data_IF_401925981694
#
_entry.id   IF_401925981694
#
_cell.length_a   1.000
_cell.length_b   1.000
_cell.length_c   1.000
_cell.angle_alpha   90.00
_cell.angle_beta   90.00
_cell.angle_gamma   90.00
#
_symmetry.space_group_name_H-M   'P 1'
#
loop_
_entity.id
_entity.type
_entity.pdbx_description
1 polymer ?
#
# COMPACT_ATOMS: atom_id res chain seq x y z
N UNK A 1 30.50 3.54 -5.80
CA UNK A 1 29.72 3.72 -4.74
C UNK A 1 29.38 2.69 -3.81
N UNK A 2 29.58 2.07 -2.97
CA UNK A 2 29.40 1.08 -2.31
C UNK A 2 27.69 0.97 -1.06
N UNK A 3 27.25 0.35 -1.45
CA UNK A 3 25.47 0.81 -0.33
C UNK A 3 25.95 1.62 1.04
N UNK A 4 27.37 1.20 1.66
CA UNK A 4 28.05 1.69 2.88
C UNK A 4 28.33 3.18 2.43
N UNK A 5 28.52 3.17 1.54
CA UNK A 5 29.26 4.54 0.95
C UNK A 5 28.11 5.72 0.96
N UNK A 6 27.05 5.16 0.36
CA UNK A 6 25.65 5.81 0.17
C UNK A 6 25.25 5.95 1.55
N UNK A 7 25.03 5.29 2.23
CA UNK A 7 24.63 5.43 3.27
C UNK A 7 25.05 5.68 4.37
N UNK A 8 26.28 6.49 4.36
CA UNK A 8 27.37 7.12 5.03
C UNK A 8 27.93 8.34 4.35
N UNK A 9 27.48 9.13 3.51
CA UNK A 9 28.00 10.48 2.93
C UNK A 9 26.85 11.39 3.51
N UNK A 10 27.34 12.31 4.53
CA UNK A 10 26.95 13.13 5.31
C UNK A 10 26.66 14.47 4.29
N UNK A 11 27.51 14.44 3.32
CA UNK A 11 27.63 15.86 2.11
C UNK A 11 26.02 15.70 1.03
N UNK A 12 25.15 15.37 1.40
CA UNK A 12 23.83 14.34 0.84
C UNK A 12 22.73 15.54 1.33
N UNK A 13 22.02 16.07 0.92
CA UNK A 13 20.96 16.53 1.22
C UNK A 13 19.98 15.54 2.05
N UNK A 14 19.88 14.85 1.72
CA UNK A 14 19.37 12.98 2.17
C UNK A 14 19.90 12.49 3.42
N UNK A 15 20.62 13.30 4.13
CA UNK A 15 20.85 12.90 5.46
C UNK A 15 20.00 12.70 6.24
N UNK A 16 19.44 14.20 6.28
CA UNK A 16 18.71 14.91 7.61
C UNK A 16 17.44 14.35 7.15
N UNK A 17 16.30 14.68 6.30
CA UNK A 17 15.03 14.12 5.81
C UNK A 17 15.13 13.03 5.49
N UNK A 18 15.60 12.39 4.72
CA UNK A 18 15.19 11.13 4.31
C UNK A 18 15.21 9.88 5.85
N UNK A 19 15.77 9.60 6.39
CA UNK A 19 16.10 8.85 7.78
C UNK A 19 14.60 9.20 8.56
N UNK A 20 14.52 10.44 8.87
CA UNK A 20 13.55 10.47 9.62
C UNK A 20 12.27 10.50 8.72
N UNK A 21 11.88 10.22 7.67
CA UNK A 21 10.67 10.40 7.30
C UNK A 21 10.39 8.22 7.05
N UNK A 22 11.47 7.90 6.59
CA UNK A 22 11.72 6.44 6.73
C UNK A 22 11.52 5.48 8.01
N UNK A 23 11.66 6.04 9.22
CA UNK A 23 11.50 5.90 10.58
C UNK A 23 10.24 6.05 10.78
N UNK A 24 9.52 7.30 10.69
CA UNK A 24 8.10 7.48 10.73
C UNK A 24 7.24 6.54 10.08
N UNK A 25 7.66 6.10 8.94
CA UNK A 25 6.75 5.04 8.18
C UNK A 25 6.69 3.98 8.67
N UNK A 26 8.17 3.43 8.64
CA UNK A 26 8.49 2.26 9.67
C UNK A 26 8.11 1.96 10.77
N UNK A 27 7.53 3.09 11.84
CA UNK A 27 7.28 2.90 13.04
C UNK A 27 5.80 2.64 12.87
N UNK A 28 5.13 3.99 11.93
CA UNK A 28 3.79 3.61 11.84
C UNK A 28 3.14 2.19 11.90
N UNK A 29 3.95 1.59 10.36
CA UNK A 29 3.81 0.71 9.63
C UNK A 29 4.00 -1.07 10.82
N UNK A 30 4.81 -1.23 11.63
CA UNK A 30 4.66 -1.51 12.87
C UNK A 30 3.61 -1.25 13.93
N UNK A 31 3.33 -0.33 14.31
CA UNK A 31 2.33 0.38 15.35
C UNK A 31 0.96 -0.51 14.39
N UNK A 32 0.74 0.06 13.55
CA UNK A 32 -0.56 -0.38 12.97
C UNK A 32 -1.35 -1.65 12.51
N UNK A 33 0.15 -2.30 11.92
CA UNK A 33 0.53 -4.13 11.65
C UNK A 33 0.19 -5.13 12.72
N UNK A 34 0.62 -4.51 14.06
CA UNK A 34 0.83 -5.18 15.32
C UNK A 34 -0.55 -5.60 15.69
N UNK A 35 -1.99 -5.47 15.05
CA UNK A 35 -3.04 -6.09 14.87
C UNK A 35 -2.62 -7.49 14.60
N UNK A 36 -1.74 -7.73 13.52
CA UNK A 36 -1.47 -9.81 13.00
C UNK A 36 -1.10 -10.52 14.56
N UNK A 37 -0.57 -9.43 15.85
CA UNK A 37 -0.23 -10.35 16.73
C UNK A 37 -1.93 -11.25 17.00
N UNK A 38 -3.05 -10.93 16.85
CA UNK A 38 -3.79 -11.49 17.02
C UNK A 38 -4.34 -12.28 15.91
N UNK A 39 -4.11 -11.83 14.73
CA UNK A 39 -4.23 -13.12 14.00
C UNK A 39 -3.04 -13.36 12.73
N UNK A 40 -2.45 -13.91 12.33
CA UNK A 40 -1.46 -13.19 11.24
C UNK A 40 -1.65 -13.13 10.35
N UNK A 41 -2.60 -13.40 9.71
CA UNK A 41 -3.17 -13.10 8.20
C UNK A 41 -3.42 -11.17 8.60
N UNK A 42 -4.17 -10.94 9.31
CA UNK A 42 -4.12 -9.50 9.71
C UNK A 42 -2.63 -8.45 9.72
N UNK A 43 -1.59 -8.76 9.46
CA UNK A 43 -0.27 -8.26 8.83
C UNK A 43 -0.60 -7.79 7.82
N UNK A 44 -0.73 -9.36 6.85
CA UNK A 44 -1.12 -8.51 5.50
C UNK A 44 -2.00 -8.40 4.98
N UNK A 45 -3.52 -8.22 5.73
CA UNK A 45 -4.92 -7.76 5.51
C UNK A 45 -4.86 -6.11 5.94
N UNK A 46 -5.57 -6.36 7.38
CA UNK A 46 -5.82 -5.12 7.28
C UNK A 46 -4.81 -4.13 8.13
N UNK A 47 -3.72 -4.40 8.70
CA UNK A 47 -2.47 -4.15 9.09
C UNK A 47 -2.17 -3.49 7.60
N UNK A 48 -2.14 -4.13 6.51
CA UNK A 48 -0.90 -3.55 5.30
C UNK A 48 -2.06 -2.38 5.04
N UNK A 49 -3.76 -2.58 4.32
CA UNK A 49 -4.29 -1.56 3.80
C UNK A 49 -4.38 -0.04 5.05
N UNK A 50 -4.43 -0.41 6.42
CA UNK A 50 -4.25 0.93 6.97
C UNK A 50 -2.65 1.82 7.34
N UNK A 51 -1.91 0.73 7.21
CA UNK A 51 -0.27 0.96 7.27
C UNK A 51 -0.39 1.84 5.75
N UNK A 52 -0.37 1.50 5.07
CA UNK A 52 -0.12 2.10 3.31
C UNK A 52 -0.99 3.56 3.18
N UNK A 53 -2.12 3.69 3.98
CA UNK A 53 -2.77 4.58 4.50
C UNK A 53 -2.44 5.62 5.12
N UNK A 54 -2.46 5.23 6.17
CA UNK A 54 -0.68 6.07 7.12
C UNK A 54 0.39 6.53 6.63
N UNK A 55 1.06 6.05 5.65
CA UNK A 55 2.41 6.28 5.63
C UNK A 55 2.22 7.03 4.28
N UNK A 56 1.36 7.36 3.68
CA UNK A 56 0.44 8.28 2.62
C UNK A 56 0.16 9.81 3.32
N UNK A 57 -0.54 9.42 4.44
CA UNK A 57 -0.75 11.16 4.71
C UNK A 57 0.02 11.20 5.69
N UNK A 58 0.77 10.75 6.26
CA UNK A 58 2.15 11.00 6.77
C UNK A 58 3.05 11.42 6.30
N UNK A 59 3.53 11.22 4.69
CA UNK A 59 4.67 11.86 3.79
C UNK A 59 4.09 12.37 3.05
N UNK A 60 2.67 13.08 2.87
CA UNK A 60 1.67 14.35 2.21
C UNK A 60 1.75 15.08 3.26
N UNK A 61 1.55 14.86 4.33
CA UNK A 61 1.58 15.81 5.58
C UNK A 61 3.19 16.55 6.06
N UNK A 62 3.85 15.55 5.92
CA UNK A 62 5.25 15.74 5.93
C UNK A 62 5.77 16.95 5.12
N UNK A 63 5.78 16.63 3.40
CA UNK A 63 6.28 16.98 2.03
C UNK A 63 5.26 18.52 1.53
N UNK A 64 4.01 18.39 2.18
CA UNK A 64 3.17 19.58 2.01
C UNK A 64 3.52 21.04 1.85
N UNK A 65 4.61 21.60 2.51
CA UNK A 65 4.97 22.46 2.04
C UNK A 65 5.81 22.50 0.52
N UNK A 66 6.44 21.66 0.53
CA UNK A 66 7.78 21.54 -0.58
C UNK A 66 6.93 20.37 -1.99
N UNK A 67 5.44 19.97 -1.93
CA UNK A 67 5.33 19.13 -2.86
C UNK A 67 4.61 19.80 -3.71
N UNK A 68 4.24 19.24 -5.20
CA UNK A 68 3.51 19.59 -6.43
C UNK A 68 2.37 19.34 -5.97
N UNK A 69 1.06 19.70 -6.97
CA UNK A 69 -0.12 19.24 -6.51
C UNK A 69 -0.41 17.65 -6.90
N UNK A 70 0.23 17.50 -8.20
CA UNK A 70 0.17 15.76 -8.54
C UNK A 70 0.98 15.00 -7.62
N UNK A 71 1.66 15.13 -6.38
CA UNK A 71 2.51 14.90 -5.33
C UNK A 71 1.32 14.61 -4.03
N UNK A 72 0.39 15.76 -4.41
CA UNK A 72 -0.66 15.71 -3.34
C UNK A 72 -1.63 14.69 -3.66
N UNK A 73 -2.08 14.50 -5.15
CA UNK A 73 -3.21 14.13 -5.67
C UNK A 73 -2.63 12.35 -5.18
N UNK A 74 -1.48 12.03 -5.68
CA UNK A 74 -0.08 10.52 -5.38
C UNK A 74 -0.76 10.48 -3.80
N UNK A 75 -0.76 11.04 -3.08
CA UNK A 75 -0.72 10.01 -1.60
C UNK A 75 -1.92 10.39 -1.23
N UNK A 76 -3.36 10.71 -2.03
CA UNK A 76 -4.82 11.11 -1.92
C UNK A 76 -4.84 10.16 -2.40
N UNK A 77 -4.50 9.44 -3.39
CA UNK A 77 -4.90 7.99 -3.85
C UNK A 77 -4.08 6.86 -3.19
N UNK A 78 -3.06 7.00 -2.33
CA UNK A 78 -3.06 6.01 -1.66
C UNK A 78 -3.52 6.08 -0.23
N UNK A 79 -3.81 7.40 0.34
CA UNK A 79 -4.52 7.58 1.70
C UNK A 79 -6.11 6.52 1.45
N UNK A 80 -6.64 7.07 0.19
CA UNK A 80 -8.12 6.25 -0.20
C UNK A 80 -7.64 5.31 0.01
N UNK A 81 -7.36 4.18 -1.15
CA UNK A 81 -6.88 3.27 -1.59
C UNK A 81 -6.92 2.07 -0.03
N UNK A 82 -5.94 2.56 1.01
CA UNK A 82 -5.59 1.87 2.14
C UNK A 82 -6.55 1.81 3.20
N UNK A 83 -7.39 3.47 3.25
CA UNK A 83 -8.49 3.17 4.30
C UNK A 83 -9.38 2.36 3.35
N UNK A 84 -10.00 2.70 2.08
CA UNK A 84 -10.80 2.22 1.94
C UNK A 84 -10.16 0.35 2.00
N UNK A 85 -9.19 -0.19 1.41
CA UNK A 85 -9.07 -1.47 1.84
C UNK A 85 -9.27 -2.13 3.27
N UNK A 86 -8.34 -1.59 4.00
CA UNK A 86 -8.64 -1.37 5.08
C UNK A 86 -9.93 -1.32 6.20
N UNK A 87 -11.15 -1.10 5.75
CA UNK A 87 -12.45 -0.59 6.24
C UNK A 87 -12.85 -2.34 5.37
N UNK A 88 -12.66 -1.99 4.21
CA UNK A 88 -13.35 -3.62 3.69
C UNK A 88 -12.87 -4.45 4.48
N UNK A 89 -11.87 -4.95 4.35
CA UNK A 89 -11.49 -6.40 5.54
C UNK A 89 -11.68 -6.16 6.91
N UNK A 90 -11.68 -4.79 7.61
CA UNK A 90 -11.69 -5.01 8.65
C UNK A 90 -13.52 -5.51 8.82
N UNK A 91 -14.36 -4.85 8.06
CA UNK A 91 -15.98 -5.38 7.77
C UNK A 91 -15.82 -6.40 7.24
N UNK A 92 -15.45 -7.64 6.75
CA UNK A 92 -15.15 -8.53 6.26
C UNK A 92 -15.26 -9.58 7.76
N UNK A 93 -14.36 -9.27 8.80
CA UNK A 93 -14.05 -9.65 9.72
C UNK A 93 -15.24 -10.21 10.44
N UNK A 94 -16.29 -9.22 10.49
CA UNK A 94 -17.24 -9.54 11.65
C UNK A 94 -18.27 -10.14 10.76
N UNK A 95 -18.22 -10.78 9.71
CA UNK A 95 -19.25 -11.33 8.97
C UNK A 95 -19.23 -12.50 9.34
N UNK A 96 -20.41 -13.31 10.07
CA UNK A 96 -20.15 -14.80 10.26
C UNK A 96 -20.13 -15.29 9.36
N UNK A 97 -20.10 -15.87 8.28
CA UNK A 97 -19.73 -16.67 7.44
C UNK A 97 -18.24 -16.84 7.00
N UNK A 98 -17.77 -15.40 6.96
CA UNK A 98 -15.90 -15.47 7.40
C UNK A 98 -15.81 -16.04 8.45
N UNK A 99 -16.00 -15.49 10.09
CA UNK A 99 -15.70 -16.45 11.54
C UNK A 99 -15.80 -17.87 11.19
N UNK A 100 -17.31 -18.32 10.47
CA UNK A 100 -17.04 -19.46 10.36
C UNK A 100 -15.76 -20.68 9.54
N UNK A 101 -15.61 -20.04 8.50
CA UNK A 101 -14.06 -20.67 7.36
C UNK A 101 -13.17 -20.23 8.41
N UNK A 102 -12.93 -18.79 9.20
CA UNK A 102 -11.70 -18.68 9.67
C UNK A 102 -11.56 -19.60 10.85
N UNK A 103 -12.72 -20.50 11.52
CA UNK A 103 -12.56 -21.37 12.50
C UNK A 103 -12.46 -22.52 12.66
N UNK A 104 -12.32 -22.74 11.06
CA UNK A 104 -12.04 -24.15 10.22
C UNK A 104 -10.72 -23.92 10.24
N UNK A 105 -10.11 -23.05 8.89
CA UNK A 105 -9.17 -22.80 8.79
C UNK A 105 -8.20 -22.76 10.15
N UNK A 106 -8.17 -22.35 11.27
CA UNK A 106 -7.38 -22.44 12.45
C UNK A 106 -7.33 -23.80 13.03
N UNK A 107 -8.57 -24.68 13.13
CA UNK A 107 -8.44 -25.95 13.24
C UNK A 107 -7.26 -26.69 12.08
N UNK A 108 -6.96 -26.44 10.85
CA UNK A 108 -6.45 -27.05 10.66
C UNK A 108 -4.62 -26.70 10.30
N UNK A 109 -4.83 -25.27 10.59
CA UNK A 109 -3.67 -24.91 10.92
C UNK A 109 -3.30 -24.38 12.41
N UNK A 110 -2.14 -24.27 13.11
CA UNK A 110 -2.32 -24.54 14.22
C UNK A 110 -1.02 -23.54 14.65
N UNK A 111 -1.67 -22.92 15.88
CA UNK A 111 -0.73 -21.53 15.95
C UNK A 111 0.63 -21.05 15.72
N UNK A 112 1.28 -20.50 14.84
CA UNK A 112 3.01 -19.85 14.57
C UNK A 112 3.29 -19.56 15.98
N UNK A 113 4.83 -19.31 16.01
CA UNK A 113 5.69 -19.37 17.26
C UNK A 113 5.68 -18.06 17.15
N UNK A 114 5.85 -17.31 18.38
CA UNK A 114 6.02 -15.97 18.59
C UNK A 114 7.24 -14.94 18.08
N UNK A 115 7.88 -16.02 17.96
CA UNK A 115 9.19 -15.90 17.35
C UNK A 115 8.69 -15.71 15.57
N UNK A 116 8.38 -16.19 15.01
CA UNK A 116 7.52 -16.11 13.37
C UNK A 116 7.11 -15.17 12.97
N UNK A 117 5.96 -14.98 14.24
CA UNK A 117 5.33 -13.53 14.19
C UNK A 117 6.32 -12.42 14.29
N UNK A 118 6.67 -12.24 15.29
CA UNK A 118 7.58 -10.79 15.26
C UNK A 118 8.70 -10.53 13.88
N UNK A 119 9.20 -11.49 13.16
CA UNK A 119 9.98 -11.96 12.46
C UNK A 119 9.25 -11.06 10.75
N UNK A 120 7.56 -11.92 11.03
CA UNK A 120 6.50 -11.58 9.72
C UNK A 120 6.45 -10.15 9.72
N UNK A 121 6.10 -9.43 10.90
CA UNK A 121 5.58 -8.08 11.66
C UNK A 121 6.53 -7.49 11.08
N UNK A 122 8.24 -7.43 11.21
CA UNK A 122 8.87 -6.63 11.03
C UNK A 122 9.54 -6.73 9.50
N UNK A 123 9.24 -7.32 8.98
CA UNK A 123 9.56 -7.94 7.66
C UNK A 123 8.91 -7.54 6.85
N UNK A 124 7.39 -7.27 7.10
CA UNK A 124 5.65 -6.46 6.21
C UNK A 124 6.24 -5.13 6.86
N UNK A 125 6.34 -4.85 7.74
CA UNK A 125 6.31 -3.23 8.36
C UNK A 125 7.57 -2.62 7.13
N UNK A 126 8.78 -3.54 7.08
CA UNK A 126 9.60 -2.68 5.85
C UNK A 126 9.34 -3.07 4.58
N UNK A 127 8.52 -4.02 4.26
CA UNK A 127 7.81 -4.07 3.10
C UNK A 127 6.93 -2.93 2.91
N UNK A 128 5.71 -2.60 3.65
CA UNK A 128 5.08 -1.21 3.28
C UNK A 128 5.89 -0.05 3.09
N UNK A 129 7.07 -0.19 3.51
CA UNK A 129 7.76 1.18 3.57
C UNK A 129 8.40 1.06 1.96
N UNK A 130 8.70 -0.10 1.72
CA UNK A 130 9.60 0.02 0.54
C UNK A 130 8.41 0.26 -0.75
N UNK A 131 6.75 -0.58 -0.38
CA UNK A 131 5.54 0.05 -1.33
C UNK A 131 5.77 1.30 -0.98
N UNK A 132 5.60 2.36 -0.28
CA UNK A 132 5.66 3.61 -0.36
C UNK A 132 6.47 4.24 -1.01
N UNK A 133 7.60 3.49 -1.35
CA UNK A 133 8.61 4.85 -2.14
C UNK A 133 8.42 5.43 -3.28
N UNK A 134 7.71 4.75 -4.05
CA UNK A 134 7.41 5.95 -5.63
C UNK A 134 6.16 7.47 -4.95
N UNK A 135 5.63 7.12 -3.64
CA UNK A 135 5.19 8.26 -3.14
C UNK A 135 6.10 9.03 -2.91
N UNK A 136 6.89 9.12 -1.56
CA UNK A 136 7.63 9.76 -1.01
C UNK A 136 8.80 10.14 -2.35
N UNK A 137 9.23 9.58 -3.14
CA UNK A 137 9.89 9.82 -4.61
C UNK A 137 9.61 11.28 -5.16
N UNK A 138 8.08 10.88 -5.34
CA UNK A 138 6.88 12.05 -6.21
C UNK A 138 6.64 13.03 -5.02
N UNK A 139 6.73 12.62 -4.01
CA UNK A 139 6.37 14.54 -2.52
C UNK A 139 7.93 14.73 -2.30
N UNK A 140 8.94 14.50 -2.65
CA UNK A 140 10.27 14.97 -2.84
C UNK A 140 10.46 15.65 -3.77
N UNK A 141 9.79 16.16 -5.00
CA UNK A 141 10.22 16.60 -6.28
C UNK A 141 9.88 18.10 -5.88
N UNK A 142 10.32 18.98 -5.46
CA UNK A 142 10.57 20.36 -5.14
C UNK A 142 10.56 20.85 -6.87
N UNK A 143 9.79 21.62 -7.08
CA UNK A 143 10.16 22.86 -8.05
C UNK A 143 10.36 22.25 -9.73
N UNK A 144 9.69 20.81 -9.98
CA UNK A 144 9.72 20.18 -11.52
C UNK A 144 8.73 21.40 -11.77
N UNK A 145 8.33 22.73 -12.74
CA UNK A 145 7.83 23.70 -13.10
C UNK A 145 6.42 23.29 -14.16
N UNK A 146 7.31 21.66 -14.80
CA UNK A 146 6.55 21.21 -15.69
C UNK A 146 5.87 19.95 -15.25
N UNK A 147 4.57 20.27 -15.11
CA UNK A 147 3.80 18.47 -15.10
C UNK A 147 3.94 17.97 -15.95
N UNK A 148 4.84 16.76 -15.90
CA UNK A 148 5.23 15.24 -17.17
C UNK A 148 3.83 14.74 -17.39
N UNK A 149 3.22 13.98 -18.38
CA UNK A 149 2.44 13.54 -19.08
C UNK A 149 2.09 11.95 -18.23
N UNK A 150 3.43 11.97 -17.86
CA UNK A 150 3.51 10.32 -17.36
C UNK A 150 3.27 10.46 -16.10
N UNK A 151 2.72 11.91 -15.21
CA UNK A 151 2.59 12.03 -13.88
C UNK A 151 0.91 11.42 -14.01
N UNK A 152 0.52 12.28 -14.86
CA UNK A 152 -0.97 12.05 -15.23
C UNK A 152 -1.40 10.71 -15.69
N UNK A 153 -0.49 10.63 -16.67
CA UNK A 153 -1.33 9.06 -17.12
C UNK A 153 -1.38 7.73 -16.21
N UNK A 154 0.04 7.96 -15.03
CA UNK A 154 0.04 7.15 -14.00
C UNK A 154 -1.02 7.39 -12.72
N UNK A 155 -1.12 8.29 -12.78
CA UNK A 155 -1.83 8.79 -11.50
C UNK A 155 -3.87 8.60 -12.33
N UNK A 156 -4.11 8.76 -13.34
CA UNK A 156 -5.20 8.57 -14.22
C UNK A 156 -5.28 6.60 -13.96
N UNK A 157 -4.33 6.05 -14.42
CA UNK A 157 -4.02 4.54 -14.00
C UNK A 157 -4.86 4.17 -12.41
N UNK A 158 -4.19 4.82 -11.69
CA UNK A 158 -4.00 4.59 -10.25
C UNK A 158 -5.33 4.60 -9.44
N UNK A 159 -6.07 6.14 -9.82
CA UNK A 159 -7.52 6.23 -9.82
C UNK A 159 -7.98 5.37 -10.31
N UNK A 160 -8.38 4.57 -11.56
CA UNK A 160 -9.15 4.14 -12.39
C UNK A 160 -8.70 2.92 -11.81
N UNK A 161 -7.83 2.18 -11.57
CA UNK A 161 -7.53 0.64 -10.68
C UNK A 161 -8.45 0.87 -9.19
N UNK A 162 -8.18 2.02 -8.52
CA UNK A 162 -8.78 2.39 -6.84
C UNK A 162 -10.67 2.12 -7.52
N UNK A 163 -11.31 2.89 -7.96
CA UNK A 163 -12.94 2.57 -8.87
C UNK A 163 -12.83 1.30 -9.11
N UNK A 164 -11.89 0.63 -9.83
CA UNK A 164 -12.21 -0.70 -10.50
C UNK A 164 -12.25 -1.81 -9.57
N UNK A 165 -11.28 -1.60 -8.07
CA UNK A 165 -11.60 -2.45 -7.00
C UNK A 165 -12.47 -2.37 -6.10
N UNK A 166 -12.91 -0.80 -5.94
CA UNK A 166 -13.97 -0.52 -5.34
C UNK A 166 -15.49 -0.89 -5.81
N UNK A 167 -15.56 -0.93 -6.84
CA UNK A 167 -16.74 -1.90 -7.70
C UNK A 167 -16.86 -2.90 -7.34
N UNK A 168 -15.61 -3.69 -7.88
CA UNK A 168 -15.56 -4.81 -7.50
C UNK A 168 -15.83 -5.49 -6.27
N UNK A 169 -15.17 -4.97 -5.35
CA UNK A 169 -15.60 -5.33 -3.44
C UNK A 169 -17.14 -5.14 -2.76
N UNK A 170 -17.50 -3.76 -3.52
CA UNK A 170 -18.74 -3.65 -3.39
C UNK A 170 -19.80 -4.70 -4.18
N UNK A 171 -19.87 -5.01 -5.10
CA UNK A 171 -20.40 -6.28 -6.27
C UNK A 171 -20.14 -7.45 -5.29
N UNK A 172 -19.08 -8.29 -4.85
CA UNK A 172 -18.60 -9.23 -4.24
C UNK A 172 -19.48 -9.09 -3.08
N UNK A 173 -19.49 -7.89 -2.00
CA UNK A 173 -19.93 -8.04 -0.85
C UNK A 173 -21.45 -8.26 -0.91
N UNK A 174 -22.03 -7.80 -2.11
CA UNK A 174 -23.29 -7.75 -1.57
C UNK A 174 -24.05 -9.41 -2.22
N UNK A 175 -23.17 -10.11 -3.38
CA UNK A 175 -23.11 -11.02 -3.72
C UNK A 175 -23.21 -12.07 -2.88
N UNK A 176 -22.01 -12.07 -1.84
CA UNK A 176 -21.82 -12.38 -0.70
C UNK A 176 -23.20 -12.46 0.32
N UNK A 177 -23.68 -11.30 0.89
CA UNK A 177 -24.52 -10.69 1.26
C UNK A 177 -26.12 -11.60 1.26
N UNK A 178 -26.14 -12.02 -0.15
CA UNK A 178 -26.97 -12.84 -0.85
C UNK A 178 -27.13 -13.76 -0.37
N UNK A 179 -25.87 -14.62 -0.90
CA UNK A 179 -25.74 -16.29 -0.84
C UNK A 179 -24.27 -16.03 -0.73
N UNK A 180 -23.62 -16.16 0.55
CA UNK A 180 -22.35 -17.07 1.25
C UNK A 180 -21.66 -17.59 1.04
N UNK A 181 -22.22 -18.56 0.47
CA UNK A 181 -21.90 -19.80 -0.11
C UNK A 181 -21.16 -20.12 -2.06
N UNK A 182 -22.09 -19.31 -2.38
CA UNK A 182 -21.56 -19.34 -3.69
C UNK A 182 -20.39 -17.97 -4.20
N UNK A 183 -20.05 -18.36 -4.72
CA UNK A 183 -19.04 -17.39 -5.70
C UNK A 183 -20.07 -16.13 -6.60
N UNK A 184 -19.09 -15.31 -6.60
CA UNK A 184 -19.52 -13.80 -7.58
C UNK A 184 -19.25 -13.83 -8.55
N UNK A 185 -20.34 -13.96 -9.75
CA UNK A 185 -20.45 -14.24 -11.12
C UNK A 185 -20.92 -13.06 -11.95
N UNK A 186 -21.26 -11.47 -11.21
CA UNK A 186 -21.93 -10.79 -11.94
C UNK A 186 -20.68 -9.33 -11.72
N UNK A 187 -21.59 -8.64 -12.66
CA UNK A 187 -20.89 -7.36 -13.03
C UNK A 187 -19.01 -7.76 -13.45
N UNK A 188 -18.15 -6.76 -13.27
CA UNK A 188 -17.11 -7.05 -13.30
C UNK A 188 -16.77 -9.11 -12.94
N UNK A 189 -17.03 -9.19 -12.11
CA UNK A 189 -16.62 -11.04 -11.92
C UNK A 189 -17.02 -11.56 -12.96
N UNK A 190 -18.00 -11.55 -13.99
CA UNK A 190 -18.38 -11.69 -15.30
C UNK A 190 -17.41 -11.74 -16.46
N UNK A 191 -16.72 -10.78 -16.22
CA UNK A 191 -15.43 -10.63 -17.23
C UNK A 191 -14.26 -11.33 -17.13
N UNK A 192 -13.27 -11.23 -15.70
CA UNK A 192 -12.60 -11.61 -15.26
C UNK A 192 -12.67 -12.27 -13.61
N UNK A 193 -12.28 -13.24 -13.56
CA UNK A 193 -12.34 -14.20 -11.95
C UNK A 193 -12.08 -13.33 -10.87
N UNK A 194 -11.10 -11.99 -10.65
CA UNK A 194 -10.61 -11.67 -9.96
C UNK A 194 -10.23 -10.04 -10.02
N UNK A 195 -11.29 -9.36 -10.40
CA UNK A 195 -11.18 -7.53 -10.94
C UNK A 195 -10.87 -6.86 -9.49
N UNK A 196 -11.03 -7.47 -8.71
CA UNK A 196 -10.33 -6.49 -7.41
C UNK A 196 -9.03 -6.61 -7.01
N UNK A 197 -8.26 -7.97 -7.87
CA UNK A 197 -6.95 -7.88 -7.65
C UNK A 197 -6.38 -6.82 -8.92
N UNK A 198 -7.08 -6.93 -10.07
CA UNK A 198 -6.83 -6.13 -10.89
C UNK A 198 -6.70 -4.69 -11.31
N UNK A 199 -8.21 -4.34 -9.90
CA UNK A 199 -7.89 -3.22 -9.96
C UNK A 199 -6.57 -2.60 -8.54
N UNK A 200 -6.01 -3.70 -8.19
CA UNK A 200 -4.84 -3.41 -6.85
C UNK A 200 -3.59 -3.18 -7.60
N UNK A 201 -3.59 -4.35 -8.73
CA UNK A 201 -2.30 -3.98 -9.53
C UNK A 201 -2.50 -2.38 -10.57
N UNK A 202 -3.13 -2.17 -10.64
CA UNK A 202 -3.61 -0.93 -11.62
C UNK A 202 -3.31 0.12 -10.54
N UNK A 203 -3.40 0.15 -9.69
CA UNK A 203 -3.47 1.15 -8.19
C UNK A 203 -1.85 1.20 -7.78
N UNK A 204 -1.01 0.02 -7.61
CA UNK A 204 0.69 0.03 -7.70
C UNK A 204 1.14 0.07 -9.19
N UNK A 205 0.76 0.00 -10.01
CA UNK A 205 1.23 0.51 -11.48
C UNK A 205 1.07 2.09 -12.07
N UNK A 206 -0.31 2.55 -11.33
CA UNK A 206 -0.17 3.55 -11.34
C UNK A 206 0.95 4.24 -10.44
N UNK A 207 0.69 4.38 -9.56
CA UNK A 207 1.60 4.96 -8.34
C UNK A 207 3.19 4.85 -9.11
N UNK A 208 3.61 3.30 -9.83
CA UNK A 208 5.25 3.30 -10.07
C UNK A 208 5.27 4.24 -11.08
N UNK A 209 4.10 4.49 -12.36
CA UNK A 209 4.09 5.18 -12.65
C UNK A 209 4.17 6.70 -12.87
N UNK A 210 3.68 7.20 -11.96
CA UNK A 210 3.20 8.45 -11.50
C UNK A 210 4.74 9.29 -10.48
N UNK A 211 5.35 8.60 -10.25
CA UNK A 211 6.93 8.70 -9.55
C UNK A 211 8.10 7.91 -10.52
N UNK A 212 7.35 7.68 -12.20
CA UNK A 212 8.85 7.47 -13.18
C UNK A 212 9.48 8.66 -13.05
N UNK A 213 9.21 9.71 -13.56
CA UNK A 213 10.08 10.71 -13.79
C UNK A 213 11.01 11.00 -12.17
N UNK A 214 10.66 11.00 -11.01
CA UNK A 214 11.26 11.23 -10.02
C UNK A 214 12.65 10.34 -9.42
N UNK A 215 12.64 8.98 -10.41
CA UNK A 215 13.63 7.89 -9.90
C UNK A 215 15.02 8.47 -10.40
N UNK A 216 15.14 9.00 -11.26
CA UNK A 216 16.50 9.99 -11.90
C UNK A 216 17.64 8.67 -12.31
N UNK A 217 18.71 9.07 -12.06
CA UNK A 217 20.07 8.31 -12.53
C UNK A 217 20.19 7.28 -11.35
N UNK A 218 19.63 7.42 -9.98
CA UNK A 218 19.68 6.66 -8.68
C UNK A 218 19.03 5.16 -8.51
N UNK A 219 20.39 4.21 -9.01
CA UNK A 219 20.35 3.05 -8.37
C UNK A 219 19.03 2.62 -7.46
N UNK A 220 19.22 3.19 -6.47
CA UNK A 220 18.74 2.74 -5.41
C UNK A 220 17.29 2.99 -5.36
N UNK A 221 16.35 4.00 -5.91
CA UNK A 221 15.21 4.89 -6.04
C UNK A 221 14.77 3.65 -7.13
N UNK A 222 15.30 3.23 -8.35
CA UNK A 222 15.12 2.28 -8.77
C UNK A 222 14.56 0.85 -8.39
N UNK A 223 15.66 0.19 -7.65
CA UNK A 223 15.64 -0.71 -6.73
C UNK A 223 14.15 -0.89 -5.95
N UNK A 224 14.13 0.10 -4.91
CA UNK A 224 12.96 0.41 -3.87
C UNK A 224 11.60 0.46 -4.71
N UNK A 225 11.75 1.17 -5.89
CA UNK A 225 10.66 1.40 -6.73
C UNK A 225 10.00 -0.30 -7.54
N UNK A 226 11.43 -0.89 -7.64
CA UNK A 226 11.18 -2.27 -8.29
C UNK A 226 10.57 -3.50 -7.28
N UNK A 227 11.07 -3.46 -6.41
CA UNK A 227 11.24 -4.44 -5.42
C UNK A 227 9.75 -4.38 -4.46
N UNK A 228 8.92 -2.81 -4.32
CA UNK A 228 7.91 -2.69 -3.86
C UNK A 228 6.87 -3.14 -4.36
#
# INVERSE_FOLDING_TARGET
MSFLDWLLNPASIWFETIPVILILLFAAGLFISAVGFVRLVWFISIGYGFSIACMAIISGAYYLPVSTVTGIFHAVLLSVYGLRLGIYLAMREIQPSYKKEQAEIKKEYPARTIFLKIVIWISVAALYVIMSAPLVFHLQAVSMSSVHPVVIIGLAVGFTGLLIESAADFQKSAAKKKNPSRYCDTGLYRIVRSPNYFGEILVWLGSFAAALPFYGSDPWRWFFALTG
#
